data_IF_611637905377
#
_entry.id   IF_611637905377
#
_cell.length_a   1.000
_cell.length_b   1.000
_cell.length_c   1.000
_cell.angle_alpha   90.00
_cell.angle_beta   90.00
_cell.angle_gamma   90.00
#
_symmetry.space_group_name_H-M   'P 1'
#
loop_
_entity.id
_entity.type
_entity.pdbx_description
1 polymer ?
#
# COMPACT_ATOMS: atom_id res chain seq x y z
N UNK A 1 47.56 -17.66 -29.27
CA UNK A 1 47.09 -16.37 -28.22
C UNK A 1 45.48 -16.54 -28.47
N UNK A 2 44.36 -17.01 -27.51
CA UNK A 2 43.21 -17.08 -27.70
C UNK A 2 42.74 -15.83 -27.15
N UNK A 3 41.89 -15.38 -28.41
CA UNK A 3 41.22 -14.15 -27.96
C UNK A 3 40.00 -14.92 -26.87
N UNK A 4 39.96 -13.90 -25.63
CA UNK A 4 38.61 -14.61 -24.91
C UNK A 4 37.69 -13.82 -25.38
N UNK A 5 36.17 -14.14 -26.12
CA UNK A 5 35.60 -13.23 -25.81
C UNK A 5 34.63 -12.32 -25.04
N UNK A 6 34.47 -10.96 -25.35
CA UNK A 6 34.09 -10.33 -24.47
C UNK A 6 32.81 -10.88 -23.45
N UNK A 7 32.77 -10.64 -21.88
CA UNK A 7 31.35 -11.02 -20.99
C UNK A 7 30.24 -10.12 -22.04
N UNK A 8 29.47 -11.20 -22.75
CA UNK A 8 27.97 -10.48 -22.83
C UNK A 8 27.29 -10.16 -21.36
N UNK A 9 27.27 -8.66 -21.63
CA UNK A 9 26.80 -7.58 -20.88
C UNK A 9 25.01 -7.64 -21.78
N UNK A 10 24.32 -8.90 -21.43
CA UNK A 10 22.66 -8.97 -21.82
C UNK A 10 21.84 -7.94 -21.16
N UNK A 11 22.25 -6.84 -21.17
CA UNK A 11 21.27 -5.76 -21.00
C UNK A 11 20.15 -6.13 -20.62
N UNK A 12 19.32 -6.90 -19.38
CA UNK A 12 17.81 -7.13 -18.90
C UNK A 12 17.15 -5.83 -19.60
N UNK A 13 16.86 -5.80 -20.58
CA UNK A 13 15.88 -4.82 -21.11
C UNK A 13 14.38 -4.78 -21.24
N UNK A 14 14.17 -4.71 -19.45
CA UNK A 14 12.94 -5.62 -18.77
C UNK A 14 12.11 -4.57 -19.62
N UNK A 15 10.69 -4.95 -20.06
CA UNK A 15 9.66 -4.01 -20.74
C UNK A 15 8.97 -3.88 -19.41
N UNK A 16 8.32 -2.23 -19.85
CA UNK A 16 7.92 -1.71 -18.68
C UNK A 16 7.03 -2.42 -17.75
N UNK A 17 6.12 -2.79 -18.73
CA UNK A 17 4.99 -3.51 -17.95
C UNK A 17 5.29 -4.61 -17.25
N UNK A 18 6.64 -5.28 -17.82
CA UNK A 18 7.06 -6.36 -16.32
C UNK A 18 8.20 -5.73 -15.51
N UNK A 19 8.54 -4.70 -15.20
CA UNK A 19 8.63 -3.88 -14.21
C UNK A 19 7.97 -3.50 -13.58
N UNK A 20 6.51 -3.06 -13.90
CA UNK A 20 5.48 -2.83 -13.17
C UNK A 20 5.00 -4.18 -11.93
N UNK A 21 4.95 -5.22 -13.03
CA UNK A 21 4.40 -6.38 -12.76
C UNK A 21 5.67 -6.87 -11.07
N UNK A 22 6.56 -6.75 -11.17
CA UNK A 22 8.31 -7.17 -10.23
C UNK A 22 7.65 -6.13 -9.34
N UNK A 23 7.60 -4.51 -9.31
CA UNK A 23 7.26 -3.73 -8.26
C UNK A 23 6.11 -4.14 -7.48
N UNK A 24 4.88 -4.06 -8.42
CA UNK A 24 4.15 -4.64 -7.47
C UNK A 24 4.15 -5.82 -6.78
N UNK A 25 4.57 -6.73 -7.17
CA UNK A 25 5.01 -8.63 -6.18
C UNK A 25 5.94 -8.03 -5.10
N UNK A 26 6.88 -6.96 -5.63
CA UNK A 26 7.70 -6.90 -4.06
C UNK A 26 7.24 -6.19 -3.05
N UNK A 27 6.16 -5.19 -3.55
CA UNK A 27 5.67 -4.25 -2.40
C UNK A 27 4.25 -5.18 -2.13
N UNK A 28 4.20 -6.22 -2.58
CA UNK A 28 3.18 -7.31 -1.79
C UNK A 28 3.69 -8.73 -1.63
N UNK A 29 4.76 -8.50 -1.55
CA UNK A 29 5.76 -9.44 -0.41
C UNK A 29 6.03 -8.83 0.73
N UNK A 30 6.47 -7.73 0.89
CA UNK A 30 7.24 -6.62 1.92
C UNK A 30 5.64 -7.06 2.96
N UNK A 31 4.74 -6.40 2.52
CA UNK A 31 3.07 -6.69 3.01
C UNK A 31 2.97 -8.08 3.91
N UNK A 32 3.29 -9.33 3.03
CA UNK A 32 3.02 -10.37 3.25
C UNK A 32 4.36 -10.08 4.65
N UNK A 33 5.51 -10.21 4.98
CA UNK A 33 6.99 -10.43 5.43
C UNK A 33 6.25 -9.71 6.66
N UNK A 34 5.70 -8.51 6.59
CA UNK A 34 5.42 -8.02 7.65
C UNK A 34 4.17 -8.49 8.82
N UNK A 35 3.13 -9.33 7.78
CA UNK A 35 2.33 -10.23 8.77
C UNK A 35 2.51 -11.24 9.16
N UNK A 36 3.71 -11.45 8.63
CA UNK A 36 4.68 -12.88 9.31
C UNK A 36 5.23 -12.56 10.41
N UNK A 37 6.20 -11.46 10.06
CA UNK A 37 7.02 -11.17 11.42
C UNK A 37 6.51 -10.23 12.80
N UNK A 38 5.16 -9.67 12.44
CA UNK A 38 4.32 -9.06 13.38
C UNK A 38 3.50 -10.00 14.50
N UNK A 39 3.47 -11.13 14.12
CA UNK A 39 2.46 -11.71 14.86
C UNK A 39 1.17 -11.71 14.66
N UNK A 40 0.74 -12.08 15.63
CA UNK A 40 -0.97 -12.01 15.97
C UNK A 40 -1.86 -10.48 16.45
N UNK A 41 -0.50 -9.98 17.34
CA UNK A 41 -0.68 -8.99 17.70
C UNK A 41 -0.75 -7.42 16.63
N UNK A 42 0.12 -7.99 15.39
CA UNK A 42 0.53 -6.91 14.71
C UNK A 42 0.89 -5.60 15.11
N UNK A 43 1.81 -5.39 16.04
CA UNK A 43 1.63 -4.20 17.05
C UNK A 43 3.02 -2.96 15.45
N UNK A 44 2.27 -1.79 15.55
CA UNK A 44 3.07 -1.38 14.42
C UNK A 44 2.22 -1.24 12.80
N UNK A 45 1.14 -1.94 13.33
CA UNK A 45 0.02 -1.66 11.56
C UNK A 45 0.26 -0.46 11.28
N UNK A 46 -0.02 0.61 12.50
CA UNK A 46 -0.70 1.67 11.98
C UNK A 46 0.30 2.45 11.39
N UNK A 47 1.29 2.67 11.99
CA UNK A 47 2.65 3.14 10.86
C UNK A 47 2.93 2.64 9.54
N UNK A 48 3.03 1.40 9.44
CA UNK A 48 3.17 0.60 8.63
C UNK A 48 2.54 1.04 7.40
N UNK A 49 1.45 0.67 7.59
CA UNK A 49 -0.02 1.13 6.81
C UNK A 49 0.18 2.65 5.88
N UNK A 50 0.36 3.52 7.01
CA UNK A 50 0.36 5.13 6.73
C UNK A 50 2.01 4.85 5.89
N UNK A 51 2.75 4.73 6.36
CA UNK A 51 4.52 4.82 5.34
C UNK A 51 3.91 3.73 3.99
N UNK A 52 3.41 2.72 4.16
CA UNK A 52 3.11 1.96 2.47
C UNK A 52 2.18 2.20 1.91
N UNK A 53 1.19 3.37 2.27
CA UNK A 53 0.21 4.31 1.83
C UNK A 53 1.18 5.34 0.98
N UNK A 54 2.08 6.08 1.41
CA UNK A 54 3.14 7.08 0.91
C UNK A 54 3.80 6.70 -0.10
N UNK A 55 4.43 5.12 0.11
CA UNK A 55 5.30 4.99 -0.84
C UNK A 55 4.18 3.89 -2.30
N UNK A 56 3.12 3.89 -2.37
CA UNK A 56 2.45 3.69 -3.20
C UNK A 56 2.73 3.94 -5.13
N UNK A 57 3.01 5.15 -4.44
CA UNK A 57 3.20 5.83 -5.78
C UNK A 57 4.93 5.76 -6.29
N UNK A 58 5.86 5.83 -5.37
CA UNK A 58 7.22 5.34 -5.80
C UNK A 58 7.24 3.20 -6.54
N UNK A 59 6.17 3.03 -6.48
CA UNK A 59 6.14 1.73 -6.49
C UNK A 59 4.86 1.40 -7.86
N UNK A 60 4.47 2.74 -8.20
CA UNK A 60 3.63 3.04 -9.06
C UNK A 60 1.78 1.58 -9.02
N UNK A 61 1.52 1.12 -7.83
CA UNK A 61 0.28 0.75 -7.44
C UNK A 61 -0.83 1.15 -6.96
N UNK A 62 -0.25 3.09 -7.38
CA UNK A 62 -1.63 3.60 -6.31
C UNK A 62 -2.82 3.29 -6.93
N UNK A 63 -3.13 2.71 -8.42
CA UNK A 63 -4.05 2.22 -8.80
C UNK A 63 -4.63 1.10 -8.96
N UNK A 64 -3.77 -0.01 -8.44
CA UNK A 64 -4.48 -1.41 -7.96
C UNK A 64 -5.07 -1.22 -6.85
N UNK A 65 -6.19 -2.46 -6.93
CA UNK A 65 -6.94 -2.82 -5.97
C UNK A 65 -6.53 -4.03 -4.97
N UNK A 66 -6.08 -4.58 -5.95
CA UNK A 66 -5.33 -6.02 -5.18
C UNK A 66 -4.11 -5.19 -3.67
N UNK A 67 -3.48 -4.56 -4.28
CA UNK A 67 -2.71 -3.65 -3.16
C UNK A 67 -3.31 -2.95 -1.92
N UNK A 68 -4.29 -2.53 -2.26
CA UNK A 68 -5.32 -1.74 -1.48
C UNK A 68 -5.88 -3.27 -0.01
N UNK A 69 -6.07 -4.07 -0.77
CA UNK A 69 -6.61 -5.35 -0.02
C UNK A 69 -6.04 -5.94 0.71
N UNK A 70 -4.91 -6.12 0.55
CA UNK A 70 -3.86 -6.33 1.03
C UNK A 70 -2.99 -5.98 1.97
N UNK A 71 -3.32 -4.91 1.91
CA UNK A 71 -3.33 -3.72 3.34
C UNK A 71 -4.06 -3.88 4.18
N UNK A 72 -5.26 -3.97 3.60
CA UNK A 72 -6.89 -4.20 4.69
C UNK A 72 -6.15 -5.38 5.53
N UNK A 73 -5.98 -6.58 4.94
CA UNK A 73 -5.24 -7.43 5.71
C UNK A 73 -4.07 -7.56 6.69
N UNK A 74 -3.61 -6.51 6.43
CA UNK A 74 -2.93 -6.30 7.90
C UNK A 74 -3.41 -5.63 9.04
N UNK A 75 -4.91 -5.34 8.81
CA UNK A 75 -5.25 -4.71 10.53
C UNK A 75 -5.73 -6.00 10.89
N UNK A 76 -5.16 -6.10 12.34
CA UNK A 76 -5.37 -7.25 12.92
C UNK A 76 -7.09 -7.50 13.12
N UNK A 77 -7.45 -8.72 12.57
CA UNK A 77 -8.54 -9.16 13.09
C UNK A 77 -9.50 -9.27 13.80
N UNK A 78 -8.93 -9.06 15.31
CA UNK A 78 -9.19 -9.56 16.72
C UNK A 78 -10.92 -8.35 16.96
N UNK A 79 -11.81 -8.95 17.26
CA UNK A 79 -13.16 -8.96 17.70
C UNK A 79 -13.27 -6.77 17.69
N UNK A 80 -13.65 -6.80 16.85
CA UNK A 80 -14.59 -5.79 16.93
C UNK A 80 -16.00 -5.95 17.44
N UNK A 81 -16.14 -6.50 18.70
CA UNK A 81 -17.12 -6.73 19.75
C UNK A 81 -16.54 -5.85 20.78
N UNK A 82 -16.47 -4.81 20.98
CA UNK A 82 -16.27 -4.04 22.62
C UNK A 82 -17.28 -5.14 23.68
N UNK A 83 -16.44 -5.92 24.46
CA UNK A 83 -17.20 -6.66 25.66
C UNK A 83 -17.34 -5.87 26.55
N UNK A 84 -16.63 -4.40 26.88
CA UNK A 84 -17.20 -3.64 27.78
C UNK A 84 -16.88 -2.33 27.97
N UNK A 85 -17.94 -1.50 27.99
CA UNK A 85 -17.59 0.38 27.65
C UNK A 85 -15.97 0.91 28.07
N UNK A 86 -15.56 0.52 29.57
CA UNK A 86 -14.11 0.80 29.83
C UNK A 86 -13.45 0.30 28.53
N UNK A 87 -13.38 -1.10 27.63
CA UNK A 87 -12.78 -1.17 26.77
C UNK A 87 -12.90 -0.29 25.31
N UNK A 88 -14.22 -0.28 25.51
CA UNK A 88 -14.62 1.32 23.89
C UNK A 88 -13.93 2.25 24.34
N UNK A 89 -13.08 2.74 25.69
CA UNK A 89 -12.23 3.90 25.56
C UNK A 89 -10.96 3.69 25.09
N UNK A 90 -11.15 4.32 23.81
CA UNK A 90 -10.93 5.64 23.24
C UNK A 90 -10.00 5.92 22.70
N UNK A 91 -8.62 5.11 21.76
CA UNK A 91 -7.65 5.50 21.45
C UNK A 91 -7.34 4.65 20.12
N UNK A 92 -7.26 3.59 20.38
CA UNK A 92 -6.62 2.55 19.27
C UNK A 92 -7.58 2.44 18.17
N UNK A 93 -8.94 2.27 18.58
CA UNK A 93 -10.08 1.87 17.35
C UNK A 93 -10.18 3.15 16.81
N UNK A 94 -10.11 4.59 17.29
CA UNK A 94 -10.33 5.36 16.87
C UNK A 94 -9.22 5.55 15.46
N UNK A 95 -7.43 5.38 15.96
CA UNK A 95 -6.63 5.44 15.09
C UNK A 95 -6.66 4.43 14.26
N UNK A 96 -7.22 2.76 14.23
CA UNK A 96 -7.49 2.16 13.26
C UNK A 96 -8.64 2.75 12.07
N UNK A 97 -9.93 3.70 12.69
CA UNK A 97 -10.86 4.20 12.08
C UNK A 97 -10.18 4.96 10.81
N UNK A 98 -9.36 5.76 11.44
CA UNK A 98 -8.89 7.03 11.16
C UNK A 98 -7.71 6.61 9.88
N UNK A 99 -7.31 5.21 9.94
CA UNK A 99 -6.05 4.92 8.96
C UNK A 99 -7.14 4.49 7.76
N UNK A 100 -7.83 3.45 8.32
CA UNK A 100 -9.15 2.71 6.93
C UNK A 100 -9.45 3.93 6.50
N UNK A 101 -9.62 5.00 7.00
CA UNK A 101 -10.78 6.10 6.60
C UNK A 101 -9.48 7.15 5.64
N UNK A 102 -8.15 7.28 5.79
CA UNK A 102 -7.12 7.41 4.88
C UNK A 102 -6.85 6.76 3.62
N UNK A 103 -7.11 5.55 3.80
CA UNK A 103 -6.85 4.32 2.74
C UNK A 103 -7.84 4.51 2.05
N UNK A 104 -9.42 4.06 2.28
CA UNK A 104 -10.29 4.59 1.38
C UNK A 104 -10.44 5.66 0.69
N UNK A 105 -10.07 7.36 1.50
CA UNK A 105 -10.22 8.27 0.44
C UNK A 105 -9.13 8.84 -0.57
N UNK A 106 -8.04 7.43 -0.17
CA UNK A 106 -6.43 7.75 -1.44
C UNK A 106 -7.26 6.71 -2.20
N UNK A 107 -7.88 5.63 -2.44
CA UNK A 107 -8.58 4.91 -2.91
C UNK A 107 -9.40 5.65 -3.80
N UNK A 108 -10.14 6.10 -3.24
CA UNK A 108 -11.66 6.93 -4.07
C UNK A 108 -10.96 8.30 -4.64
N UNK A 109 -9.71 9.07 -4.21
CA UNK A 109 -9.30 10.03 -5.05
C UNK A 109 -8.47 9.73 -6.63
N UNK A 110 -7.90 8.04 -6.65
CA UNK A 110 -7.76 7.74 -7.30
C UNK A 110 -8.54 7.06 -8.77
N UNK A 111 -9.46 6.44 -7.81
CA UNK A 111 -10.85 6.21 -8.53
C UNK A 111 -11.35 7.99 -9.20
N UNK A 112 -11.58 8.54 -8.62
CA UNK A 112 -12.59 10.17 -9.20
C UNK A 112 -11.85 10.40 -10.32
N UNK A 113 -10.22 10.59 -9.79
CA UNK A 113 -9.85 11.42 -10.87
C UNK A 113 -9.45 10.23 -12.42
N UNK A 114 -10.09 9.22 -12.20
CA UNK A 114 -10.55 8.60 -13.67
C UNK A 114 -11.67 8.90 -13.99
N UNK A 115 -12.48 9.88 -13.51
CA UNK A 115 -14.00 9.70 -13.60
C UNK A 115 -14.31 11.63 -13.52
N UNK A 116 -13.50 12.81 -13.66
CA UNK A 116 -13.88 13.71 -13.73
C UNK A 116 -13.00 14.33 -14.83
N UNK A 117 -13.48 15.07 -16.14
CA UNK A 117 -12.54 16.15 -16.63
C UNK A 117 -12.24 17.22 -15.67
N UNK A 118 -11.05 17.62 -15.66
CA UNK A 118 -10.63 18.21 -14.66
C UNK A 118 -11.95 19.75 -14.80
N UNK A 119 -12.07 20.12 -13.08
CA UNK A 119 -13.05 21.51 -13.06
C UNK A 119 -11.38 22.53 -13.28
N UNK A 120 -11.29 23.02 -14.28
CA UNK A 120 -11.11 24.40 -14.48
C UNK A 120 -12.04 25.58 -13.27
N UNK A 121 -11.18 26.21 -12.77
CA UNK A 121 -11.40 27.22 -11.61
C UNK A 121 -11.72 26.50 -10.49
N UNK A 122 -11.05 26.76 -9.35
CA UNK A 122 -10.98 27.67 -8.28
C UNK A 122 -9.97 27.68 -7.72
N UNK A 123 -9.62 28.73 -7.90
CA UNK A 123 -8.34 29.48 -6.76
C UNK A 123 -8.61 30.99 -7.40
N UNK A 124 -9.53 31.67 -6.76
CA UNK A 124 -10.03 32.86 -6.58
C UNK A 124 -10.22 33.01 -5.44
N UNK A 125 -9.52 33.93 -4.33
CA UNK A 125 -10.23 34.40 -3.15
C UNK A 125 -9.83 33.79 -1.74
#
# INVERSE_FOLDING_TARGET
MNKIPPPDQGGLTLKKSQIKKIKKAAFLDVVNLFIERSGKARRGYNEFILAALEQMKDYEVADDLEVYKALLDVLPRNRLKATTFLHADMGAYKQQQDTISKLLMQLNAHRKCLSCPAPSLFLLR
#
